data_IF_459173568154
#
_entry.id   IF_459173568154
#
_cell.length_a   1.000
_cell.length_b   1.000
_cell.length_c   1.000
_cell.angle_alpha   90.00
_cell.angle_beta   90.00
_cell.angle_gamma   90.00
#
_symmetry.space_group_name_H-M   'P 1'
#
loop_
_entity.id
_entity.type
_entity.pdbx_description
1 polymer ?
#
# COMPACT_ATOMS: atom_id res chain seq x y z
N UNK A 1 -0.50 14.57 -32.99
CA UNK A 1 0.45 13.78 -31.79
C UNK A 1 0.13 12.36 -32.00
N UNK A 2 0.77 11.11 -32.49
CA UNK A 2 0.06 10.16 -32.50
C UNK A 2 1.48 9.25 -31.27
N UNK A 3 0.80 8.96 -29.94
CA UNK A 3 1.18 7.77 -29.08
C UNK A 3 0.86 6.37 -29.28
N UNK A 4 1.89 5.63 -28.92
CA UNK A 4 1.43 4.23 -29.45
C UNK A 4 2.67 3.65 -27.98
N UNK A 5 1.78 2.66 -27.61
CA UNK A 5 2.29 1.44 -26.52
C UNK A 5 2.21 0.49 -27.16
N UNK A 6 3.68 0.03 -27.43
CA UNK A 6 4.00 -1.49 -27.81
C UNK A 6 4.34 -2.09 -26.71
N UNK A 7 3.93 -3.54 -26.52
CA UNK A 7 3.78 -4.63 -25.32
C UNK A 7 4.75 -5.90 -26.22
N UNK A 8 5.92 -6.21 -25.61
CA UNK A 8 6.30 -7.72 -26.53
C UNK A 8 5.72 -8.24 -25.02
N UNK A 9 5.72 -9.64 -25.15
CA UNK A 9 5.51 -10.45 -24.06
C UNK A 9 5.83 -11.65 -24.66
N UNK A 10 6.22 -11.93 -25.69
CA UNK A 10 6.76 -13.22 -26.42
C UNK A 10 8.11 -14.39 -25.68
N UNK A 11 8.84 -13.39 -24.84
CA UNK A 11 9.50 -14.10 -23.59
C UNK A 11 8.91 -14.47 -23.02
N UNK A 12 8.77 -15.16 -21.97
CA UNK A 12 8.54 -15.19 -20.54
C UNK A 12 9.25 -14.97 -19.39
N UNK A 13 10.39 -14.81 -19.77
CA UNK A 13 11.49 -13.97 -18.85
C UNK A 13 11.59 -12.86 -19.20
N UNK A 14 11.19 -11.94 -19.87
CA UNK A 14 11.09 -10.97 -20.12
C UNK A 14 10.12 -9.75 -20.60
N UNK A 15 9.67 -8.96 -20.23
CA UNK A 15 8.19 -8.12 -20.69
C UNK A 15 9.11 -6.49 -20.41
N UNK A 16 8.26 -6.31 -21.97
CA UNK A 16 9.00 -5.30 -22.58
C UNK A 16 8.00 -4.01 -23.27
N UNK A 17 8.11 -2.95 -22.59
CA UNK A 17 7.00 -2.15 -23.21
C UNK A 17 8.48 -0.69 -23.24
N UNK A 18 7.58 0.16 -24.59
CA UNK A 18 7.84 0.94 -25.80
C UNK A 18 6.80 2.02 -25.55
N UNK A 19 6.99 3.06 -25.04
CA UNK A 19 6.26 4.44 -25.41
C UNK A 19 6.84 5.42 -26.99
N UNK A 20 5.83 5.26 -27.73
CA UNK A 20 6.03 5.93 -28.74
C UNK A 20 5.70 7.02 -29.20
N UNK A 21 6.27 8.37 -29.21
CA UNK A 21 5.49 9.80 -29.66
C UNK A 21 6.16 9.91 -31.17
N UNK A 22 4.93 10.60 -32.19
CA UNK A 22 5.42 10.59 -33.25
C UNK A 22 6.37 9.56 -34.60
N UNK A 23 6.93 8.52 -33.83
CA UNK A 23 7.41 7.45 -34.23
C UNK A 23 9.18 7.19 -33.90
N UNK A 24 8.87 8.37 -32.50
CA UNK A 24 10.68 7.95 -32.04
C UNK A 24 10.27 7.16 -30.59
N UNK A 25 11.15 6.70 -30.08
CA UNK A 25 11.57 6.11 -28.90
C UNK A 25 11.22 7.06 -27.53
N UNK A 26 10.30 7.24 -26.87
CA UNK A 26 10.35 8.03 -25.94
C UNK A 26 10.57 7.47 -24.26
N UNK A 27 10.09 6.19 -24.33
CA UNK A 27 10.43 5.40 -22.95
C UNK A 27 10.51 3.82 -23.14
N UNK A 28 11.23 3.28 -22.14
CA UNK A 28 11.42 1.94 -22.51
C UNK A 28 11.63 1.41 -21.17
N UNK A 29 10.50 0.22 -21.14
CA UNK A 29 10.77 -0.56 -19.41
C UNK A 29 11.03 -1.89 -19.89
N UNK A 30 11.86 -2.65 -19.01
CA UNK A 30 11.77 -4.01 -19.19
C UNK A 30 11.07 -4.16 -17.97
N UNK A 31 11.12 -5.53 -17.51
CA UNK A 31 10.78 -6.01 -16.76
C UNK A 31 11.31 -7.44 -16.75
N UNK A 32 11.87 -8.42 -15.52
CA UNK A 32 12.18 -9.68 -15.88
C UNK A 32 11.71 -10.48 -15.17
N UNK A 33 11.89 -11.90 -15.21
CA UNK A 33 10.98 -12.59 -14.19
C UNK A 33 11.74 -13.02 -13.12
N UNK A 34 12.78 -12.49 -12.77
CA UNK A 34 13.70 -12.98 -11.50
C UNK A 34 13.06 -12.99 -10.17
N UNK A 35 12.56 -12.03 -10.04
CA UNK A 35 12.18 -11.31 -8.56
C UNK A 35 10.92 -10.26 -8.95
N UNK A 36 9.85 -11.19 -8.12
CA UNK A 36 8.65 -10.37 -8.11
C UNK A 36 8.66 -9.51 -7.10
N UNK A 37 8.43 -8.14 -6.85
CA UNK A 37 8.19 -7.17 -6.10
C UNK A 37 7.07 -7.37 -5.35
N UNK A 38 6.59 -7.38 -4.14
CA UNK A 38 5.03 -7.61 -3.79
C UNK A 38 5.12 -6.12 -2.95
N UNK A 39 6.03 -5.14 -2.58
CA UNK A 39 5.88 -3.89 -1.95
C UNK A 39 5.18 -3.39 -2.66
N UNK A 40 4.07 -2.45 -2.07
CA UNK A 40 2.99 -1.49 -2.75
C UNK A 40 1.52 -2.57 -3.04
N UNK A 41 1.38 -4.03 -3.31
CA UNK A 41 0.59 -4.56 -3.64
C UNK A 41 -0.42 -4.77 -2.61
N UNK A 42 -1.85 -5.16 -2.81
CA UNK A 42 -3.14 -4.95 -2.08
C UNK A 42 -3.53 -6.45 -2.13
N UNK A 43 -3.93 -7.09 -0.98
CA UNK A 43 -4.56 -8.34 -0.52
C UNK A 43 -5.73 -7.77 0.23
N UNK A 44 -6.68 -8.95 -0.32
CA UNK A 44 -7.21 -9.18 0.96
C UNK A 44 -7.30 -10.59 1.55
N UNK A 45 -6.74 -10.09 2.94
CA UNK A 45 -6.39 -10.98 3.78
C UNK A 45 -7.03 -11.19 5.00
N UNK A 46 -6.73 -12.27 5.52
CA UNK A 46 -7.89 -12.83 6.66
C UNK A 46 -6.76 -13.09 8.28
N UNK A 47 -7.41 -12.40 9.34
CA UNK A 47 -6.62 -12.44 10.51
C UNK A 47 -6.61 -13.57 10.64
N UNK A 48 -5.34 -14.22 11.26
CA UNK A 48 -5.24 -15.57 11.40
C UNK A 48 -5.08 -15.53 12.82
N UNK A 49 -4.17 -14.82 13.70
CA UNK A 49 -4.01 -14.31 14.98
C UNK A 49 -4.17 -13.43 15.49
N UNK A 50 -4.40 -12.59 16.63
CA UNK A 50 -4.16 -11.48 17.33
C UNK A 50 -2.57 -11.70 18.60
N UNK A 51 -2.02 -10.72 18.37
CA UNK A 51 -1.27 -10.29 19.89
C UNK A 51 -0.86 -9.71 20.70
N UNK A 52 -1.84 -9.58 21.63
CA UNK A 52 -2.18 -8.53 22.29
C UNK A 52 -0.74 -8.11 22.87
N UNK A 53 -0.20 -8.50 23.72
CA UNK A 53 1.51 -8.41 24.30
C UNK A 53 2.22 -7.82 22.97
N UNK A 54 2.05 -8.22 22.15
CA UNK A 54 2.87 -7.32 21.11
C UNK A 54 1.78 -5.89 20.33
N UNK A 55 0.72 -5.83 20.92
CA UNK A 55 -0.17 -4.98 20.28
C UNK A 55 -0.27 -4.70 18.52
N UNK A 56 -0.27 -6.36 18.31
CA UNK A 56 -0.25 -6.76 16.43
C UNK A 56 -1.21 -7.85 16.07
N UNK A 57 -1.77 -8.26 15.08
CA UNK A 57 -2.43 -9.18 14.19
C UNK A 57 -1.29 -9.80 13.22
N UNK A 58 -1.69 -11.22 13.15
CA UNK A 58 -0.73 -11.87 11.68
C UNK A 58 -1.79 -12.45 10.71
N UNK A 59 -1.56 -11.23 9.58
CA UNK A 59 -2.80 -12.17 8.09
C UNK A 59 -2.46 -12.83 7.61
N UNK A 60 -2.88 -13.71 7.46
CA UNK A 60 -3.33 -14.82 5.83
C UNK A 60 -3.71 -13.88 4.91
N UNK A 61 -2.37 -13.27 4.32
CA UNK A 61 -2.77 -12.56 2.69
C UNK A 61 -1.97 -13.28 1.46
N UNK A 62 -2.18 -14.44 1.64
CA UNK A 62 -2.15 -16.38 0.38
C UNK A 62 -0.30 -15.77 0.47
N UNK A 63 0.82 -15.46 1.43
CA UNK A 63 1.89 -16.11 1.24
C UNK A 63 2.50 -16.80 1.86
N UNK A 64 3.46 -17.26 1.69
CA UNK A 64 3.87 -18.19 2.80
C UNK A 64 4.23 -18.08 4.08
N UNK A 65 4.57 -16.90 4.51
CA UNK A 65 4.66 -16.60 6.33
C UNK A 65 3.39 -15.50 6.11
N UNK A 66 2.87 -15.35 7.55
CA UNK A 66 1.25 -14.47 7.66
C UNK A 66 2.21 -13.12 7.61
N UNK A 67 1.84 -12.00 7.17
CA UNK A 67 2.00 -10.36 7.51
C UNK A 67 2.03 -10.37 8.72
N UNK A 68 2.76 -8.98 9.05
CA UNK A 68 2.65 -8.37 10.30
C UNK A 68 1.68 -7.22 10.42
N UNK A 69 0.73 -6.96 11.09
CA UNK A 69 -0.16 -5.98 11.15
C UNK A 69 -0.01 -5.20 12.19
N UNK A 70 0.34 -4.10 12.81
CA UNK A 70 0.73 -3.37 14.23
C UNK A 70 -1.11 -2.58 14.38
N UNK A 71 -1.22 -2.14 15.63
CA UNK A 71 -2.32 -1.32 16.00
C UNK A 71 -2.45 -0.28 14.85
N UNK A 72 -1.89 0.68 15.20
CA UNK A 72 -1.62 1.65 14.54
C UNK A 72 -1.79 1.68 13.13
N UNK A 73 -1.26 0.37 12.61
CA UNK A 73 -1.65 0.56 11.03
C UNK A 73 -2.96 -0.04 10.58
N UNK A 74 -4.19 -0.38 11.64
CA UNK A 74 -5.37 -0.74 11.44
C UNK A 74 -6.31 0.88 11.44
N UNK A 75 -6.68 0.76 10.26
CA UNK A 75 -8.21 2.00 10.30
C UNK A 75 -9.26 1.50 10.96
N UNK A 76 -9.81 2.70 11.89
CA UNK A 76 -11.18 2.40 12.31
C UNK A 76 -12.52 1.50 11.73
N UNK A 77 -12.49 1.54 10.40
CA UNK A 77 -13.45 1.18 9.69
C UNK A 77 -13.52 -0.29 10.26
N UNK A 78 -11.76 -1.00 10.21
CA UNK A 78 -12.22 -2.53 10.42
C UNK A 78 -12.15 -2.72 12.38
N UNK A 79 -12.18 -1.94 13.08
CA UNK A 79 -12.40 -2.12 14.27
C UNK A 79 -13.94 -2.37 14.82
N UNK A 80 -13.80 -3.43 15.72
CA UNK A 80 -15.31 -4.00 16.17
C UNK A 80 -15.68 -3.34 17.34
N UNK A 81 -17.24 -3.45 17.41
CA UNK A 81 -18.30 -2.32 17.79
C UNK A 81 -17.63 -2.01 19.00
N UNK A 82 -16.79 -2.97 20.22
CA UNK A 82 -16.65 -2.80 21.20
C UNK A 82 -14.80 -2.16 21.66
N UNK A 83 -14.12 -2.32 20.25
CA UNK A 83 -13.03 -1.72 19.93
C UNK A 83 -13.34 0.24 19.68
N UNK A 84 -14.87 0.50 19.26
CA UNK A 84 -15.48 1.82 19.34
C UNK A 84 -15.08 2.26 20.61
N UNK A 85 -14.02 3.55 20.92
CA UNK A 85 -14.21 4.04 22.64
C UNK A 85 -14.26 5.34 22.28
N UNK A 86 -15.41 6.03 23.43
CA UNK A 86 -15.98 7.38 23.37
C UNK A 86 -14.70 8.22 23.23
N UNK A 87 -13.31 8.00 23.96
CA UNK A 87 -12.53 9.06 23.97
C UNK A 87 -11.83 8.33 22.45
N UNK A 88 -11.43 9.72 21.65
CA UNK A 88 -10.62 9.40 20.28
C UNK A 88 -9.67 9.24 21.13
N UNK A 89 -8.66 9.84 22.11
CA UNK A 89 -7.50 9.61 22.26
C UNK A 89 -7.04 8.39 23.64
N UNK A 90 -7.79 7.68 23.57
CA UNK A 90 -7.85 6.31 24.05
C UNK A 90 -7.18 5.57 23.40
N UNK A 91 -6.05 4.68 24.20
CA UNK A 91 -5.26 3.48 23.46
C UNK A 91 -6.54 2.36 23.26
N UNK A 92 -6.63 2.25 21.64
CA UNK A 92 -7.23 0.88 21.92
C UNK A 92 -6.85 -0.79 21.89
N UNK A 93 -6.77 -1.46 22.52
CA UNK A 93 -6.77 -2.87 22.51
C UNK A 93 -6.91 -3.56 21.45
N UNK A 94 -5.81 -4.10 20.74
CA UNK A 94 -6.02 -4.65 19.59
C UNK A 94 -7.21 -5.83 19.70
N UNK A 95 -7.22 -7.04 20.53
CA UNK A 95 -7.86 -7.75 20.74
C UNK A 95 -9.37 -7.46 21.29
N UNK A 96 -9.64 -6.35 21.05
CA UNK A 96 -10.93 -5.33 21.36
C UNK A 96 -11.34 -4.60 20.02
N UNK A 97 -9.91 -4.31 18.72
CA UNK A 97 -10.36 -4.22 17.48
C UNK A 97 -10.60 -5.27 16.99
N UNK A 98 -9.84 -6.37 16.94
CA UNK A 98 -10.09 -7.45 15.96
C UNK A 98 -10.71 -8.37 16.29
N UNK A 99 -11.20 -9.31 15.44
CA UNK A 99 -11.52 -10.86 15.99
C UNK A 99 -10.43 -11.96 14.95
N UNK A 100 -10.43 -13.01 15.06
CA UNK A 100 -9.75 -14.20 13.92
C UNK A 100 -10.54 -13.75 13.11
N UNK A 101 -10.63 -14.67 11.87
CA UNK A 101 -11.12 -15.18 10.64
C UNK A 101 -11.70 -13.70 10.23
N UNK A 102 -11.89 -12.77 10.52
CA UNK A 102 -11.99 -11.69 10.24
C UNK A 102 -11.26 -11.31 8.83
N UNK A 103 -11.73 -11.10 7.55
CA UNK A 103 -11.51 -10.20 6.33
C UNK A 103 -11.29 -9.22 6.39
N UNK A 104 -10.03 -8.58 5.73
CA UNK A 104 -9.30 -7.22 6.10
C UNK A 104 -8.57 -6.87 4.37
N UNK A 105 -8.42 -5.44 3.77
CA UNK A 105 -7.50 -5.63 2.79
C UNK A 105 -6.46 -4.98 3.67
N UNK A 106 -5.30 -4.90 3.46
CA UNK A 106 -3.86 -5.01 3.69
C UNK A 106 -3.37 -4.62 2.18
N UNK A 107 -2.38 -3.82 2.59
CA UNK A 107 -1.14 -3.17 1.74
C UNK A 107 0.11 -3.65 2.45
N UNK A 108 0.82 -4.08 1.36
CA UNK A 108 2.54 -4.01 1.85
C UNK A 108 3.30 -3.41 1.42
N UNK A 109 3.63 -2.81 3.33
CA UNK A 109 4.63 -1.54 2.97
C UNK A 109 6.13 -1.87 3.19
N UNK A 110 6.75 -3.20 3.77
CA UNK A 110 8.01 -3.56 3.55
C UNK A 110 8.23 -4.84 3.18
N UNK A 111 8.86 -5.26 2.47
CA UNK A 111 9.35 -7.09 2.66
C UNK A 111 9.94 -7.13 3.72
N UNK A 112 10.10 -8.56 4.17
CA UNK A 112 10.74 -9.32 5.00
C UNK A 112 11.76 -10.55 4.46
N UNK A 113 12.92 -9.86 4.28
CA UNK A 113 13.38 -11.34 3.99
C UNK A 113 13.87 -12.34 5.22
N UNK A 114 14.35 -13.88 4.84
CA UNK A 114 14.06 -14.87 6.05
C UNK A 114 12.93 -15.33 6.17
N UNK A 115 12.93 -15.82 7.69
CA UNK A 115 11.54 -16.20 8.32
C UNK A 115 10.64 -15.49 8.80
N UNK A 116 10.59 -13.93 8.79
CA UNK A 116 9.12 -12.78 9.24
C UNK A 116 8.56 -12.67 7.67
N UNK A 117 7.64 -12.49 8.55
CA UNK A 117 6.56 -12.08 7.30
C UNK A 117 6.43 -10.54 7.06
N UNK A 118 6.04 -9.89 5.63
CA UNK A 118 5.92 -8.71 5.42
C UNK A 118 5.18 -8.00 6.28
N UNK A 119 5.55 -6.24 6.44
CA UNK A 119 4.98 -5.21 7.22
C UNK A 119 3.52 -5.02 6.32
N UNK A 120 2.57 -5.17 7.26
CA UNK A 120 0.90 -4.41 6.12
C UNK A 120 0.49 -3.03 6.93
N UNK A 121 -0.67 -2.63 6.01
CA UNK A 121 -1.06 -1.07 6.47
C UNK A 121 -2.43 -1.75 6.22
N UNK A 122 -3.73 -1.48 6.78
CA UNK A 122 -4.61 -1.18 6.32
C UNK A 122 -4.98 0.19 6.01
N UNK A 123 -4.09 1.40 5.56
CA UNK A 123 -4.02 2.56 5.09
C UNK A 123 -3.21 2.35 3.68
N UNK A 124 -4.62 2.00 2.76
CA UNK A 124 -4.14 1.67 1.56
C UNK A 124 -3.68 3.27 0.76
N UNK A 125 -2.04 3.27 -0.11
CA UNK A 125 -1.85 4.48 -0.77
C UNK A 125 -1.71 3.75 -2.15
N UNK A 126 -2.61 4.52 -2.75
CA UNK A 126 -2.67 4.69 -4.55
C UNK A 126 -1.18 5.15 -5.38
N UNK A 127 -0.66 5.44 -5.35
CA UNK A 127 0.80 6.22 -6.35
C UNK A 127 0.01 6.37 -7.53
N UNK A 128 -0.26 7.65 -8.12
CA UNK A 128 -0.35 8.25 -9.56
C UNK A 128 0.91 8.84 -10.07
N UNK A 129 0.86 9.44 -11.28
CA UNK A 129 1.94 10.10 -11.60
C UNK A 129 2.16 11.51 -11.14
N UNK A 130 0.97 12.03 -10.84
CA UNK A 130 1.04 13.36 -9.58
C UNK A 130 0.54 13.28 -8.47
N UNK A 131 0.22 12.75 -8.06
CA UNK A 131 -0.78 12.55 -6.98
C UNK A 131 -0.50 11.23 -6.20
N UNK A 132 -0.75 11.14 -4.80
CA UNK A 132 -1.34 10.05 -3.82
C UNK A 132 -2.25 9.59 -3.43
N UNK A 133 -3.16 8.95 -3.61
CA UNK A 133 -4.38 8.81 -2.74
C UNK A 133 -4.24 7.68 -1.60
N UNK A 134 -4.48 8.74 -0.68
CA UNK A 134 -4.55 7.41 1.00
C UNK A 134 -6.23 7.46 1.55
N UNK A 135 -6.99 6.87 0.98
CA UNK A 135 -8.52 7.07 1.40
C UNK A 135 -8.38 6.03 3.02
N UNK A 136 -9.39 6.54 3.54
CA UNK A 136 -9.30 6.60 5.16
C UNK A 136 -8.20 7.49 6.03
N UNK A 137 -7.39 8.04 4.99
CA UNK A 137 -6.52 9.17 5.96
C UNK A 137 -6.64 10.32 5.35
N UNK A 138 -7.00 11.66 6.87
CA UNK A 138 -6.91 12.95 6.53
C UNK A 138 -5.68 13.34 6.37
N UNK A 139 -4.95 12.86 5.23
CA UNK A 139 -3.27 13.68 5.07
C UNK A 139 -3.48 14.08 3.68
N UNK A 140 -3.70 15.68 3.61
CA UNK A 140 -3.17 16.82 2.49
C UNK A 140 -1.81 17.23 2.92
N UNK A 141 -1.04 16.78 1.64
CA UNK A 141 0.52 17.52 1.60
C UNK A 141 1.00 17.87 0.07
N UNK A 142 1.81 18.62 -0.30
CA UNK A 142 2.34 18.38 -0.95
C UNK A 142 3.93 18.39 -1.20
N UNK A 143 4.38 17.41 -1.90
CA UNK A 143 5.81 16.60 -1.34
C UNK A 143 7.50 18.00 -1.41
N UNK A 144 7.94 17.52 0.14
CA UNK A 144 8.87 18.25 0.35
C UNK A 144 9.76 18.45 -0.70
N UNK A 145 9.54 17.82 -1.62
CA UNK A 145 10.89 18.28 -3.27
C UNK A 145 10.44 19.32 -3.91
N UNK A 146 8.82 19.81 -3.60
CA UNK A 146 8.95 21.28 -4.59
C UNK A 146 9.27 22.21 -3.00
N UNK A 147 10.39 22.98 -3.64
CA UNK A 147 11.07 23.96 -2.56
C UNK A 147 10.34 25.57 -3.07
N UNK A 148 9.93 25.35 -4.13
CA UNK A 148 9.11 27.00 -4.77
C UNK A 148 8.02 27.01 -3.52
N UNK A 149 7.90 28.08 -3.29
CA UNK A 149 6.59 28.66 -1.83
C UNK A 149 5.50 29.34 -3.01
N UNK A 150 5.62 29.40 -3.95
CA UNK A 150 4.96 29.84 -4.60
C UNK A 150 3.79 29.16 -5.58
N UNK A 151 4.52 27.55 -5.88
CA UNK A 151 4.08 26.96 -6.51
C UNK A 151 3.49 25.80 -5.67
N UNK A 152 4.08 25.30 -4.60
CA UNK A 152 3.83 24.91 -2.98
C UNK A 152 2.30 25.66 -2.86
N UNK A 153 2.32 26.72 -2.64
CA UNK A 153 0.74 27.46 -2.15
C UNK A 153 0.00 27.08 -3.39
N UNK A 154 0.07 27.22 -4.90
CA UNK A 154 -0.93 27.09 -5.93
C UNK A 154 -1.23 25.30 -5.79
N UNK A 155 -0.61 24.73 -5.56
CA UNK A 155 -0.93 23.01 -5.41
C UNK A 155 -1.33 22.83 -4.37
N UNK A 156 -1.61 23.80 -3.31
CA UNK A 156 -2.32 23.68 -1.58
C UNK A 156 -3.52 24.29 -1.99
N UNK A 157 -3.76 24.98 -2.83
CA UNK A 157 -5.30 25.64 -3.11
C UNK A 157 -6.04 24.83 -4.19
N UNK A 158 -5.61 23.69 -4.88
CA UNK A 158 -6.19 23.01 -5.83
C UNK A 158 -6.59 22.02 -5.06
N UNK A 159 -6.17 21.58 -3.68
CA UNK A 159 -6.39 20.63 -2.95
C UNK A 159 -7.62 20.36 -1.98
#
# INVERSE_FOLDING_TARGET
>A
MSSKMLINAVEPEEYRVAILKDGDLDEFYIETSAKEEIKGNVYKGIVSRIEPSLQAAFINYGAEKNGFLTMGEIHPEYYEPEGIISDPKAPVPIANALKQRKEILVQVTKEMGGKKGAYLTTYISLAGRYLVLTPGKATTGVSHNIEEDEERQRLKSDM
#
